data_IF_796906789867
#
_entry.id   IF_796906789867
#
_cell.length_a   1.000
_cell.length_b   1.000
_cell.length_c   1.000
_cell.angle_alpha   90.00
_cell.angle_beta   90.00
_cell.angle_gamma   90.00
#
_symmetry.space_group_name_H-M   'P 1'
#
loop_
_entity.id
_entity.type
_entity.pdbx_description
1 polymer ?
#
# COMPACT_ATOMS: atom_id res chain seq x y z
N UNK A 1 28.91 15.20 -98.91
CA UNK A 1 29.88 16.68 -99.05
C UNK A 1 30.13 16.54 -97.66
N UNK A 2 31.38 16.09 -97.38
CA UNK A 2 32.15 17.04 -96.76
C UNK A 2 31.94 17.33 -95.04
N UNK A 3 33.04 17.22 -94.28
CA UNK A 3 34.27 17.03 -94.17
C UNK A 3 34.29 16.96 -92.31
N UNK A 4 34.58 16.34 -91.84
CA UNK A 4 36.40 16.15 -91.03
C UNK A 4 36.76 16.64 -90.26
N UNK A 5 37.48 16.36 -89.83
CA UNK A 5 38.64 17.24 -88.64
C UNK A 5 37.99 16.90 -87.14
N UNK A 6 38.34 16.81 -86.51
CA UNK A 6 40.00 15.93 -85.57
C UNK A 6 39.94 16.26 -84.21
N UNK A 7 40.53 14.88 -83.92
CA UNK A 7 41.32 15.09 -83.01
C UNK A 7 41.94 16.28 -81.58
N UNK A 8 41.95 15.65 -80.78
CA UNK A 8 43.21 15.94 -79.44
C UNK A 8 42.48 15.05 -78.17
N UNK A 9 43.43 13.92 -78.64
CA UNK A 9 43.69 13.51 -76.89
C UNK A 9 44.16 14.61 -75.93
N UNK A 10 43.36 14.87 -75.20
CA UNK A 10 44.38 15.97 -73.83
C UNK A 10 44.02 14.13 -72.67
N UNK A 11 44.94 13.95 -72.67
CA UNK A 11 45.65 13.18 -71.29
C UNK A 11 45.59 13.71 -69.82
N UNK A 12 45.01 13.92 -69.07
CA UNK A 12 45.06 14.14 -67.49
C UNK A 12 45.96 13.35 -66.53
N UNK A 13 46.41 13.80 -66.23
CA UNK A 13 47.50 13.18 -65.24
C UNK A 13 46.84 12.47 -63.69
N UNK A 14 46.98 11.79 -63.67
CA UNK A 14 47.17 10.94 -62.20
C UNK A 14 47.27 11.53 -61.54
N UNK A 15 46.69 11.95 -60.29
CA UNK A 15 47.14 12.45 -58.72
C UNK A 15 47.64 11.27 -58.29
N UNK A 16 48.91 11.07 -57.59
CA UNK A 16 49.35 10.55 -56.93
C UNK A 16 48.91 10.07 -55.58
N UNK A 17 48.62 8.66 -54.80
CA UNK A 17 49.06 8.59 -53.66
C UNK A 17 48.52 9.23 -52.62
N UNK A 18 46.96 8.77 -52.24
CA UNK A 18 46.68 8.80 -50.84
C UNK A 18 47.10 8.28 -49.71
N UNK A 19 48.03 8.51 -48.91
CA UNK A 19 48.81 7.77 -48.00
C UNK A 19 47.44 7.17 -47.04
N UNK A 20 47.63 5.73 -46.73
CA UNK A 20 47.06 4.98 -45.93
C UNK A 20 47.45 5.74 -44.61
N UNK A 21 46.38 5.74 -43.87
CA UNK A 21 47.17 6.11 -42.21
C UNK A 21 46.20 7.03 -41.45
N UNK A 22 44.99 7.09 -42.27
CA UNK A 22 43.99 7.17 -40.76
C UNK A 22 42.74 6.33 -40.48
N UNK A 23 44.16 5.75 -39.72
CA UNK A 23 43.02 4.69 -39.16
C UNK A 23 42.19 5.67 -37.32
N UNK A 24 41.12 5.59 -37.68
CA UNK A 24 40.44 6.14 -36.86
C UNK A 24 40.90 5.68 -35.64
N UNK A 25 41.86 6.18 -34.81
CA UNK A 25 41.82 5.85 -33.53
C UNK A 25 40.87 5.64 -32.16
N UNK A 26 40.00 4.92 -31.99
CA UNK A 26 38.65 4.73 -31.69
C UNK A 26 39.55 5.24 -30.06
N UNK A 27 38.95 6.25 -29.69
CA UNK A 27 38.88 6.65 -28.46
C UNK A 27 38.57 5.85 -27.42
N UNK A 28 38.89 4.56 -26.87
CA UNK A 28 38.89 4.06 -25.95
C UNK A 28 38.55 4.58 -24.68
N UNK A 29 37.63 4.81 -24.20
CA UNK A 29 37.16 5.69 -23.57
C UNK A 29 37.95 4.11 -21.66
N UNK A 30 38.02 4.75 -21.13
CA UNK A 30 38.56 3.11 -20.35
C UNK A 30 37.39 3.24 -19.54
N UNK A 31 36.66 2.52 -19.99
CA UNK A 31 35.51 1.89 -18.72
C UNK A 31 35.92 1.16 -17.79
N UNK A 32 35.79 1.80 -16.85
CA UNK A 32 36.66 1.06 -15.60
C UNK A 32 35.21 0.43 -14.95
N UNK A 33 35.27 -0.64 -15.49
CA UNK A 33 34.17 -1.96 -14.89
C UNK A 33 34.42 -2.33 -12.92
N UNK A 34 33.32 -2.30 -12.73
CA UNK A 34 33.39 -2.28 -11.15
C UNK A 34 33.76 -3.78 -10.86
N UNK A 35 34.38 -3.71 -9.90
CA UNK A 35 35.52 -4.77 -8.68
C UNK A 35 34.21 -5.52 -8.38
N UNK A 36 34.91 -6.73 -7.88
CA UNK A 36 33.70 -7.67 -7.19
C UNK A 36 33.65 -7.66 -5.64
N UNK A 37 34.57 -6.95 -5.37
CA UNK A 37 34.96 -6.72 -3.99
C UNK A 37 33.93 -4.81 -3.57
N UNK A 38 33.86 -4.06 -4.59
CA UNK A 38 32.59 -3.30 -4.48
C UNK A 38 31.60 -3.37 -4.81
N UNK A 39 31.13 -4.68 -5.57
CA UNK A 39 29.72 -4.90 -5.33
C UNK A 39 29.42 -5.78 -4.20
N UNK A 40 30.30 -6.64 -3.52
CA UNK A 40 30.70 -7.23 -2.44
C UNK A 40 30.03 -6.36 -1.10
N UNK A 41 31.03 -5.61 -0.85
CA UNK A 41 30.65 -4.60 0.06
C UNK A 41 29.13 -3.49 0.08
N UNK A 42 28.92 -3.25 -1.17
CA UNK A 42 27.46 -2.56 -1.42
C UNK A 42 26.08 -3.04 -0.85
N UNK A 43 25.90 -5.02 -1.59
CA UNK A 43 25.27 -5.35 -1.02
C UNK A 43 25.22 -6.40 0.48
N UNK A 44 26.43 -5.90 0.79
CA UNK A 44 26.89 -6.26 2.32
C UNK A 44 26.02 -5.21 3.72
N UNK A 45 26.45 -3.74 2.96
CA UNK A 45 25.65 -2.69 3.27
C UNK A 45 24.70 -2.42 3.46
N UNK A 46 23.84 -3.23 2.30
CA UNK A 46 22.31 -3.36 2.14
C UNK A 46 21.90 -4.06 3.12
N UNK A 47 22.43 -5.30 3.07
CA UNK A 47 21.62 -6.60 3.75
C UNK A 47 21.76 -5.61 5.65
N UNK A 48 23.33 -5.07 5.96
CA UNK A 48 22.71 -5.23 7.19
C UNK A 48 21.62 -3.93 7.44
N UNK A 49 21.02 -3.13 6.07
CA UNK A 49 20.18 -1.53 6.75
C UNK A 49 19.48 -2.21 6.62
N UNK A 50 19.10 -3.16 5.75
CA UNK A 50 17.40 -4.23 5.09
C UNK A 50 17.24 -5.14 6.92
N UNK A 51 18.27 -5.82 7.14
CA UNK A 51 17.35 -6.23 8.26
C UNK A 51 17.02 -5.64 9.72
N UNK A 52 17.78 -4.34 9.98
CA UNK A 52 17.33 -3.67 10.63
C UNK A 52 15.54 -2.87 10.15
N UNK A 53 15.72 -2.16 8.79
CA UNK A 53 14.74 -1.32 8.60
C UNK A 53 13.31 -2.39 7.78
N UNK A 54 13.47 -3.42 7.82
CA UNK A 54 12.44 -4.60 7.73
C UNK A 54 11.34 -4.40 9.03
N UNK A 55 11.92 -5.26 10.09
CA UNK A 55 10.72 -5.48 10.93
C UNK A 55 10.51 -3.94 11.60
N UNK A 56 10.97 -3.03 11.67
CA UNK A 56 10.41 -1.63 11.81
C UNK A 56 9.15 -1.10 11.16
N UNK A 57 9.50 -1.21 9.83
CA UNK A 57 8.20 -0.65 8.70
C UNK A 57 7.42 -1.88 8.65
N UNK A 58 7.61 -3.41 8.94
CA UNK A 58 6.43 -4.08 9.35
C UNK A 58 5.45 -3.71 10.37
N UNK A 59 6.34 -3.05 11.66
CA UNK A 59 5.22 -2.65 12.53
C UNK A 59 4.75 -1.28 12.21
N UNK A 60 5.56 -0.59 11.61
CA UNK A 60 4.80 0.52 11.52
C UNK A 60 3.25 0.21 10.35
N UNK A 61 3.23 -0.41 9.77
CA UNK A 61 2.53 -1.16 8.35
C UNK A 61 1.23 -1.48 9.59
N UNK A 62 1.20 -2.64 10.72
CA UNK A 62 0.47 -2.92 11.56
C UNK A 62 -0.44 -2.02 12.44
N UNK A 63 0.33 -0.69 12.43
CA UNK A 63 -0.26 0.61 13.69
C UNK A 63 -1.03 1.07 12.84
N UNK A 64 -0.56 1.36 11.43
CA UNK A 64 -1.41 2.25 10.40
C UNK A 64 -2.58 1.33 10.13
N UNK A 65 -2.61 0.50 10.12
CA UNK A 65 -3.69 -0.71 9.96
C UNK A 65 -4.82 -0.51 11.24
N UNK A 66 -4.30 -0.56 12.53
CA UNK A 66 -5.00 -0.70 13.48
C UNK A 66 -5.77 0.78 13.67
N UNK A 67 -4.58 1.71 13.59
CA UNK A 67 -5.50 3.30 13.55
C UNK A 67 -6.74 3.40 12.44
N UNK A 68 -6.14 2.65 11.41
CA UNK A 68 -7.30 2.72 10.12
C UNK A 68 -8.78 2.28 10.98
N UNK A 69 -8.72 0.61 11.22
CA UNK A 69 -9.84 0.31 12.31
C UNK A 69 -10.02 1.12 12.78
N UNK A 70 -9.47 1.70 13.86
CA UNK A 70 -10.40 2.23 15.24
C UNK A 70 -11.29 3.62 14.39
N UNK A 71 -10.54 4.53 13.56
CA UNK A 71 -11.11 5.37 12.69
C UNK A 71 -12.70 4.96 12.19
N UNK A 72 -12.36 3.70 11.33
CA UNK A 72 -13.96 2.98 10.95
C UNK A 72 -14.85 2.87 11.58
N UNK A 73 -14.19 2.20 13.22
CA UNK A 73 -15.02 1.93 14.41
C UNK A 73 -15.65 3.05 14.77
N UNK A 74 -15.33 4.26 15.00
CA UNK A 74 -15.53 5.55 15.46
C UNK A 74 -16.74 6.42 14.75
N UNK A 75 -16.47 5.96 13.34
CA UNK A 75 -16.97 6.41 11.84
C UNK A 75 -18.92 5.51 11.94
N UNK A 76 -18.66 4.60 12.18
CA UNK A 76 -19.61 3.37 12.26
C UNK A 76 -20.33 4.11 13.39
N UNK A 77 -19.74 3.44 14.73
CA UNK A 77 -20.15 4.23 15.89
C UNK A 77 -21.01 5.22 15.97
N UNK A 78 -20.11 6.33 15.37
CA UNK A 78 -21.07 8.28 15.40
C UNK A 78 -22.61 7.74 14.71
N UNK A 79 -22.63 6.46 13.68
CA UNK A 79 -24.23 6.34 12.56
C UNK A 79 -25.17 5.85 13.68
N UNK A 80 -24.23 4.59 13.91
CA UNK A 80 -25.41 3.79 15.60
C UNK A 80 -25.79 4.89 16.06
N UNK A 81 -25.28 5.81 16.79
CA UNK A 81 -25.87 6.63 17.95
C UNK A 81 -26.38 7.48 17.07
N UNK A 82 -26.15 8.20 16.14
CA UNK A 82 -26.99 9.00 15.25
C UNK A 82 -28.52 8.35 15.40
N UNK A 83 -28.61 6.98 14.38
CA UNK A 83 -29.66 6.45 14.46
C UNK A 83 -30.44 6.22 15.72
N UNK A 84 -29.91 6.11 16.87
CA UNK A 84 -30.63 5.56 18.33
C UNK A 84 -31.03 6.87 18.51
N UNK A 85 -30.63 8.14 18.31
CA UNK A 85 -31.12 9.13 19.20
C UNK A 85 -32.21 9.73 18.42
N UNK A 86 -32.75 8.89 16.75
CA UNK A 86 -33.99 9.20 16.15
C UNK A 86 -34.80 8.42 16.34
N UNK A 87 -34.81 7.29 16.67
CA UNK A 87 -35.30 6.01 16.96
C UNK A 87 -35.28 5.35 18.27
N UNK A 88 -34.97 5.57 19.43
CA UNK A 88 -34.91 5.61 21.22
C UNK A 88 -34.41 4.01 21.27
N UNK A 89 -33.57 3.32 20.38
CA UNK A 89 -33.01 2.17 20.41
C UNK A 89 -31.50 1.97 19.08
N UNK A 90 -30.86 1.14 19.52
CA UNK A 90 -29.52 1.01 18.40
C UNK A 90 -30.44 0.08 17.26
N UNK A 91 -29.70 0.00 16.34
CA UNK A 91 -29.91 -0.87 15.10
C UNK A 91 -30.22 -2.49 15.43
N UNK A 92 -31.76 -2.73 14.47
CA UNK A 92 -31.09 -4.53 15.22
C UNK A 92 -30.55 -5.30 14.08
N UNK A 93 -30.12 -6.14 14.89
CA UNK A 93 -28.94 -7.07 14.58
C UNK A 93 -29.78 -8.81 14.33
N UNK A 94 -29.55 -8.74 13.03
CA UNK A 94 -30.19 -10.59 12.59
C UNK A 94 -28.96 -11.56 12.57
N UNK A 95 -27.80 -10.64 12.59
CA UNK A 95 -26.53 -11.71 12.47
C UNK A 95 -25.42 -11.33 12.91
N UNK A 96 -24.12 -11.43 12.87
CA UNK A 96 -23.19 -11.41 13.93
C UNK A 96 -22.36 -9.90 12.90
N UNK A 97 -22.36 -9.51 11.77
CA UNK A 97 -21.30 -8.79 11.01
C UNK A 97 -22.39 -7.17 10.61
N UNK A 98 -21.45 -6.41 10.48
CA UNK A 98 -22.07 -4.76 10.25
C UNK A 98 -22.73 -5.13 9.02
N UNK A 99 -22.36 -5.52 8.24
CA UNK A 99 -23.18 -5.37 6.79
C UNK A 99 -24.93 -5.79 6.99
N UNK A 100 -24.96 -6.42 8.04
CA UNK A 100 -26.48 -6.84 8.60
C UNK A 100 -27.40 -5.57 8.96
N UNK A 101 -26.48 -4.55 9.78
CA UNK A 101 -27.18 -3.64 10.29
C UNK A 101 -27.21 -1.71 8.97
N UNK A 102 -26.42 -2.29 7.76
CA UNK A 102 -26.10 -1.00 6.85
C UNK A 102 -27.62 -0.73 5.87
N UNK A 103 -28.57 -1.25 6.04
CA UNK A 103 -29.85 -0.79 5.47
C UNK A 103 -30.54 -0.20 6.35
N UNK A 104 -30.08 0.27 7.75
CA UNK A 104 -30.49 0.66 8.55
C UNK A 104 -29.87 2.60 9.05
N UNK A 105 -28.61 2.21 8.50
CA UNK A 105 -27.69 3.57 8.83
C UNK A 105 -27.17 3.90 7.13
N UNK A 106 -27.36 3.45 5.81
CA UNK A 106 -27.11 3.69 4.96
C UNK A 106 -28.50 4.36 4.31
N UNK A 107 -28.93 5.04 3.16
CA UNK A 107 -27.70 6.55 2.95
C UNK A 107 -27.68 7.41 4.13
N UNK A 108 -29.20 7.79 5.02
CA UNK A 108 -29.05 8.62 6.23
C UNK A 108 -28.09 9.18 7.20
N UNK A 109 -27.57 8.16 7.78
CA UNK A 109 -26.45 8.44 8.96
C UNK A 109 -24.97 8.30 8.70
N UNK A 110 -25.01 7.71 7.79
CA UNK A 110 -23.69 7.34 7.16
C UNK A 110 -24.05 7.00 5.36
N UNK A 111 -23.63 7.61 4.52
CA UNK A 111 -22.77 7.20 2.43
C UNK A 111 -23.15 6.33 2.25
N UNK A 112 -21.67 5.56 3.37
CA UNK A 112 -21.87 3.94 2.59
C UNK A 112 -20.97 3.28 4.42
N UNK A 113 -21.27 2.56 5.08
CA UNK A 113 -20.41 2.14 5.86
C UNK A 113 -19.40 1.09 6.08
N UNK A 114 -18.07 1.67 6.30
CA UNK A 114 -16.74 0.23 6.50
C UNK A 114 -17.52 -1.01 6.80
N UNK A 115 -17.31 -1.87 6.13
CA UNK A 115 -17.59 -3.12 6.04
C UNK A 115 -16.14 -4.32 6.67
N UNK A 116 -15.30 -3.69 6.54
CA UNK A 116 -14.22 -4.45 6.85
C UNK A 116 -12.85 -3.73 7.34
N UNK A 117 -12.31 -4.57 8.80
CA UNK A 117 -11.00 -3.85 8.66
C UNK A 117 -9.51 -3.15 8.07
N UNK A 118 -8.57 -2.83 9.17
CA UNK A 118 -7.76 -2.55 8.15
C UNK A 118 -6.70 -4.07 7.74
N UNK A 119 -7.49 -5.30 8.07
CA UNK A 119 -7.00 -6.84 7.47
C UNK A 119 -7.61 -7.68 6.74
N UNK A 120 -8.84 -6.60 6.28
CA UNK A 120 -10.07 -6.96 5.72
C UNK A 120 -10.68 -8.53 6.21
N UNK A 121 -11.20 -8.20 7.52
CA UNK A 121 -12.24 -8.62 8.31
C UNK A 121 -13.29 -8.02 8.63
N UNK A 122 -14.09 -9.10 8.54
CA UNK A 122 -15.48 -8.12 8.69
C UNK A 122 -15.66 -7.57 10.16
N UNK A 123 -16.29 -6.58 10.18
CA UNK A 123 -16.72 -6.02 11.54
C UNK A 123 -17.66 -6.54 12.01
N UNK A 124 -17.70 -7.30 13.66
CA UNK A 124 -18.71 -7.89 14.12
C UNK A 124 -19.68 -6.65 14.94
N UNK A 125 -21.00 -6.71 14.73
CA UNK A 125 -21.98 -5.59 15.49
C UNK A 125 -23.00 -6.95 16.22
N UNK A 126 -23.01 -6.28 17.56
CA UNK A 126 -23.70 -6.60 18.74
C UNK A 126 -24.86 -5.44 18.67
N UNK A 127 -25.95 -6.47 19.56
CA UNK A 127 -27.18 -5.69 20.32
C UNK A 127 -27.21 -6.52 21.12
N UNK A 128 -28.06 -6.03 22.79
CA UNK A 128 -28.51 -6.70 23.53
C UNK A 128 -29.93 -6.84 23.21
N UNK A 129 -31.02 -7.55 23.87
CA UNK A 129 -31.88 -8.21 23.98
C UNK A 129 -32.81 -6.77 23.69
N UNK A 130 -32.64 -5.82 24.22
CA UNK A 130 -33.67 -4.26 24.59
C UNK A 130 -32.93 -3.34 23.54
N UNK A 131 -32.23 -3.55 22.82
CA UNK A 131 -31.66 -2.59 21.81
C UNK A 131 -30.58 -1.51 22.57
N UNK A 132 -30.39 -1.37 24.06
CA UNK A 132 -30.10 -0.35 24.53
C UNK A 132 -28.56 -0.30 24.46
N UNK A 133 -27.62 -1.30 24.32
CA UNK A 133 -26.60 -1.49 24.31
C UNK A 133 -25.86 -2.20 22.97
N UNK A 134 -25.02 -1.79 22.51
CA UNK A 134 -24.21 -2.23 20.86
C UNK A 134 -22.89 -2.55 21.46
N UNK A 135 -22.32 -3.46 20.56
CA UNK A 135 -20.41 -4.05 20.58
C UNK A 135 -20.53 -3.43 19.36
N UNK A 136 -19.15 -3.19 19.05
CA UNK A 136 -18.32 -3.14 17.68
C UNK A 136 -17.32 -3.91 17.94
N UNK A 137 -16.78 -4.56 17.09
CA UNK A 137 -15.29 -5.63 17.21
C UNK A 137 -15.36 -6.18 15.64
N UNK A 138 -13.07 -5.75 16.01
CA UNK A 138 -12.79 -6.45 15.39
C UNK A 138 -11.54 -7.26 15.50
N UNK A 139 -11.41 -8.06 15.30
CA UNK A 139 -10.93 -9.47 15.47
C UNK A 139 -8.89 -8.94 15.13
N UNK A 140 -8.82 -8.10 14.73
CA UNK A 140 -7.69 -7.57 14.46
C UNK A 140 -6.81 -8.45 13.27
N UNK A 141 -5.87 -8.35 13.81
CA UNK A 141 -4.46 -9.36 12.88
C UNK A 141 -4.82 -10.94 12.19
N UNK A 142 -5.21 -11.42 13.56
CA UNK A 142 -5.54 -13.28 13.34
C UNK A 142 -6.85 -13.62 12.40
N UNK A 143 -7.79 -12.59 12.71
CA UNK A 143 -9.04 -12.65 12.38
C UNK A 143 -9.74 -13.55 13.65
N UNK A 144 -9.22 -13.88 14.58
CA UNK A 144 -9.98 -14.92 15.65
C UNK A 144 -10.28 -13.74 16.60
N UNK A 145 -12.08 -14.34 17.10
CA UNK A 145 -11.96 -13.70 18.19
C UNK A 145 -11.22 -13.96 19.96
N UNK A 146 -10.43 -12.90 20.29
CA UNK A 146 -9.75 -13.37 21.28
C UNK A 146 -10.88 -13.20 22.48
N UNK A 147 -11.55 -13.28 22.69
CA UNK A 147 -12.83 -12.79 23.66
C UNK A 147 -12.58 -11.24 24.62
N UNK A 148 -13.82 -11.39 25.67
CA UNK A 148 -13.16 -10.13 26.12
C UNK A 148 -12.28 -9.65 27.16
N UNK A 149 -10.98 -9.19 25.89
CA UNK A 149 -9.86 -8.29 26.69
C UNK A 149 -10.57 -6.61 27.27
N UNK A 150 -10.13 -6.44 28.08
CA UNK A 150 -10.47 -5.02 28.57
C UNK A 150 -8.90 -4.26 28.80
N UNK A 151 -8.89 -3.22 28.24
CA UNK A 151 -7.73 -2.16 28.51
C UNK A 151 -6.67 -2.12 27.16
N UNK A 152 -5.60 -1.42 27.53
CA UNK A 152 -4.46 -0.91 26.30
C UNK A 152 -4.16 -2.19 25.84
N UNK A 153 -3.38 -2.58 24.46
CA UNK A 153 -2.74 -3.99 24.31
C UNK A 153 -2.06 -3.68 23.04
N UNK A 154 -0.57 -3.58 23.10
CA UNK A 154 0.30 -3.23 22.48
C UNK A 154 0.30 -4.78 21.44
N UNK A 155 -0.37 -5.76 21.07
CA UNK A 155 -0.23 -7.57 20.42
C UNK A 155 -1.33 -6.39 19.30
N UNK A 156 -1.15 -6.86 18.42
CA UNK A 156 -1.81 -6.89 16.82
C UNK A 156 -2.50 -7.61 16.75
N UNK A 157 -2.64 -9.39 17.34
CA UNK A 157 -3.64 -9.70 17.00
C UNK A 157 -4.77 -9.83 17.75
N UNK A 158 -4.65 -8.84 19.14
CA UNK A 158 -5.80 -8.50 20.00
C UNK A 158 -6.82 -8.29 19.39
N UNK A 159 -8.42 -7.86 19.78
CA UNK A 159 -9.63 -7.50 19.37
C UNK A 159 -9.60 -6.34 19.68
N UNK A 160 -10.12 -5.38 18.89
CA UNK A 160 -10.50 -3.93 19.26
C UNK A 160 -11.99 -3.90 19.01
N UNK A 161 -12.27 -3.87 20.43
CA UNK A 161 -13.53 -3.75 21.16
C UNK A 161 -13.93 -2.28 21.42
N UNK A 162 -15.26 -1.87 21.01
CA UNK A 162 -15.97 -0.28 21.06
C UNK A 162 -17.44 -1.14 21.83
N UNK A 163 -17.91 -0.49 22.65
CA UNK A 163 -19.13 -0.42 23.29
C UNK A 163 -19.47 1.01 23.81
N UNK A 164 -20.64 1.29 22.84
CA UNK A 164 -21.65 2.40 24.33
C UNK A 164 -21.44 3.19 24.17
N UNK A 165 -20.21 4.01 22.91
CA UNK A 165 -19.57 5.21 22.87
C UNK A 165 -18.34 5.09 23.26
N UNK A 166 -17.48 4.77 23.89
CA UNK A 166 -15.93 4.09 24.50
C UNK A 166 -15.52 2.73 23.86
N UNK A 167 -13.87 2.68 23.79
CA UNK A 167 -13.57 1.76 23.50
C UNK A 167 -13.06 0.85 24.61
N UNK A 168 -13.24 -0.32 24.46
CA UNK A 168 -13.23 -1.18 25.96
C UNK A 168 -11.73 -2.34 25.60
N UNK A 169 -11.22 -2.16 24.61
CA UNK A 169 -10.19 -2.87 24.65
C UNK A 169 -9.64 -1.98 22.97
N UNK A 170 -7.97 -1.52 23.11
CA UNK A 170 -7.51 -0.72 22.22
C UNK A 170 -6.01 -0.51 22.13
N UNK A 171 -6.03 -0.63 20.97
CA UNK A 171 -4.15 -0.64 20.89
C UNK A 171 -3.63 0.71 21.54
N UNK A 172 -2.01 0.64 21.80
CA UNK A 172 -1.15 1.84 22.02
C UNK A 172 -1.12 2.73 21.22
#
# INVERSE_FOLDING_TARGET
MSADVGDAKEQNPVPAGRSSGDVDMFNKKNQQGFTLIELLIVVAIIGIIAAIAIPNLLNAIQRGKQKRTMGDIRTIATAVESYSIDNNQYPSNSGATISTVASFLEPTYIKKIPTEDGWNTAFQYATDANFQLYTLESFGKDGVDSGPASGQTTDFRHDILFSTGSFVTYPD
#
